data_IF_098798868556
#
_entry.id   IF_098798868556
#
_cell.length_a   1.000
_cell.length_b   1.000
_cell.length_c   1.000
_cell.angle_alpha   90.00
_cell.angle_beta   90.00
_cell.angle_gamma   90.00
#
_symmetry.space_group_name_H-M   'P 1'
#
loop_
_entity.id
_entity.type
_entity.pdbx_description
1 polymer ?
#
# COMPACT_ATOMS: atom_id res chain seq x y z
N UNK A 1 59.36 15.19 -35.13
CA UNK A 1 61.01 14.93 -35.75
C UNK A 1 61.12 13.78 -34.83
N UNK A 2 62.31 12.44 -34.59
CA UNK A 2 62.34 11.72 -35.89
C UNK A 2 61.76 10.45 -35.57
N UNK A 3 61.71 9.21 -36.92
CA UNK A 3 62.04 8.90 -37.91
C UNK A 3 63.42 7.92 -37.89
N UNK A 4 63.16 6.84 -38.43
CA UNK A 4 63.83 5.79 -38.52
C UNK A 4 63.29 4.25 -37.93
N UNK A 5 63.55 3.28 -38.91
CA UNK A 5 63.98 2.70 -39.63
C UNK A 5 62.97 1.45 -40.19
N UNK A 6 63.44 0.93 -41.29
CA UNK A 6 63.15 0.29 -42.37
C UNK A 6 63.60 -0.91 -42.57
N UNK A 7 63.18 -2.10 -43.05
CA UNK A 7 63.80 -3.21 -44.02
C UNK A 7 63.06 -4.88 -43.07
N UNK A 8 63.12 -5.81 -43.59
CA UNK A 8 63.09 -6.38 -45.41
C UNK A 8 61.76 -7.27 -45.39
N UNK A 9 61.82 -7.47 -46.62
CA UNK A 9 61.69 -8.85 -47.43
C UNK A 9 61.55 -9.82 -46.98
N UNK A 10 61.19 -11.03 -47.05
CA UNK A 10 60.45 -11.48 -47.91
C UNK A 10 59.26 -12.64 -47.36
N UNK A 11 57.93 -13.33 -48.03
CA UNK A 11 58.26 -13.82 -49.52
C UNK A 11 56.20 -14.28 -50.21
N UNK A 12 56.47 -15.28 -50.43
CA UNK A 12 55.04 -15.35 -51.64
C UNK A 12 54.43 -17.19 -51.62
N UNK A 13 53.45 -18.10 -52.45
CA UNK A 13 52.16 -17.89 -51.93
C UNK A 13 51.38 -18.99 -51.39
N UNK A 14 50.74 -19.17 -50.77
CA UNK A 14 50.05 -20.54 -50.56
C UNK A 14 48.67 -20.63 -51.25
N UNK A 15 47.56 -21.22 -51.84
CA UNK A 15 46.61 -20.93 -52.86
C UNK A 15 45.57 -22.08 -52.25
N UNK A 16 44.23 -21.58 -52.26
CA UNK A 16 43.30 -21.86 -51.53
C UNK A 16 43.07 -22.85 -50.77
N UNK A 17 42.03 -22.49 -49.72
CA UNK A 17 40.28 -23.19 -49.82
C UNK A 17 39.81 -21.89 -49.28
N UNK A 18 38.31 -21.88 -49.81
CA UNK A 18 37.56 -21.79 -49.52
C UNK A 18 36.56 -22.33 -48.32
N UNK A 19 36.43 -21.90 -46.82
CA UNK A 19 35.18 -22.93 -46.10
C UNK A 19 34.64 -21.89 -45.48
N UNK A 20 32.96 -21.67 -45.70
CA UNK A 20 32.21 -21.16 -45.54
C UNK A 20 32.06 -21.37 -44.13
N UNK A 21 32.17 -19.93 -43.59
CA UNK A 21 31.60 -20.34 -41.83
C UNK A 21 30.34 -20.12 -41.94
N UNK A 22 29.46 -20.82 -41.62
CA UNK A 22 28.18 -20.36 -41.25
C UNK A 22 28.27 -19.69 -39.80
N UNK A 23 27.70 -18.53 -39.92
CA UNK A 23 27.79 -17.85 -38.04
C UNK A 23 26.04 -18.26 -38.31
N UNK A 24 26.50 -19.43 -36.92
CA UNK A 24 25.39 -19.70 -36.51
C UNK A 24 25.11 -18.15 -35.35
N UNK A 25 24.06 -17.78 -35.35
CA UNK A 25 23.69 -16.52 -34.66
C UNK A 25 23.74 -17.16 -33.00
N UNK A 26 24.40 -17.15 -32.61
CA UNK A 26 24.47 -17.51 -30.58
C UNK A 26 22.99 -16.53 -30.48
N UNK A 27 21.92 -16.73 -30.33
CA UNK A 27 20.79 -16.44 -29.22
C UNK A 27 21.07 -16.08 -27.89
N UNK A 28 21.23 -14.78 -27.33
CA UNK A 28 21.63 -14.20 -26.63
C UNK A 28 20.26 -14.71 -25.44
N UNK A 29 21.01 -15.36 -24.47
CA UNK A 29 19.56 -15.82 -23.57
C UNK A 29 18.90 -14.37 -23.43
N UNK A 30 17.34 -14.63 -23.02
CA UNK A 30 16.67 -13.63 -22.89
C UNK A 30 17.41 -13.16 -21.46
N UNK A 31 17.19 -11.55 -20.96
CA UNK A 31 17.23 -11.38 -19.79
C UNK A 31 16.59 -11.78 -18.93
N UNK A 32 16.92 -12.44 -17.98
CA UNK A 32 16.29 -13.01 -16.72
C UNK A 32 15.18 -11.79 -16.15
N UNK A 33 14.11 -11.64 -16.17
CA UNK A 33 13.51 -10.91 -15.93
C UNK A 33 12.77 -11.17 -14.14
N UNK A 34 13.97 -10.45 -13.27
CA UNK A 34 13.31 -10.53 -12.21
C UNK A 34 11.60 -10.05 -11.80
N UNK A 35 11.45 -11.64 -10.81
CA UNK A 35 10.01 -10.96 -10.56
C UNK A 35 9.49 -9.79 -10.16
N UNK A 36 8.91 -8.85 -10.79
CA UNK A 36 8.63 -7.91 -10.12
C UNK A 36 7.54 -8.06 -9.22
N UNK A 37 8.07 -7.80 -8.04
CA UNK A 37 8.05 -7.95 -6.91
C UNK A 37 6.56 -6.87 -6.48
N UNK A 38 5.09 -7.90 -6.56
CA UNK A 38 4.11 -6.49 -6.64
C UNK A 38 3.78 -5.83 -5.67
N UNK A 39 4.09 -4.29 -5.95
CA UNK A 39 4.03 -3.46 -4.85
C UNK A 39 3.07 -3.64 -3.19
N UNK A 40 3.45 -4.07 -2.53
CA UNK A 40 3.02 -4.17 -0.77
C UNK A 40 1.95 -2.87 -0.97
N UNK A 41 0.96 -2.48 -1.54
CA UNK A 41 -0.19 -1.60 -1.20
C UNK A 41 -0.85 -1.77 -0.38
N UNK A 42 -0.79 -1.38 1.07
CA UNK A 42 -1.78 -1.06 1.94
C UNK A 42 -2.83 -0.03 1.29
N UNK A 43 -3.94 -0.38 1.65
CA UNK A 43 -5.26 0.41 1.65
C UNK A 43 -5.63 1.27 2.80
N UNK A 44 -5.36 2.13 3.52
CA UNK A 44 -6.17 2.55 4.46
C UNK A 44 -7.64 3.68 4.54
N UNK A 45 -8.47 3.19 4.48
CA UNK A 45 -9.89 3.99 5.36
C UNK A 45 -9.98 4.90 6.05
N UNK A 46 -9.93 5.79 6.56
CA UNK A 46 -10.53 6.85 7.62
C UNK A 46 -12.07 6.76 7.54
N UNK A 47 -12.61 6.91 8.94
CA UNK A 47 -13.76 7.25 9.24
C UNK A 47 -13.49 7.94 10.33
N UNK A 48 -14.47 9.37 10.34
CA UNK A 48 -14.26 10.00 11.85
C UNK A 48 -15.52 10.21 12.20
N UNK A 49 -15.66 11.07 13.24
CA UNK A 49 -17.43 11.53 13.90
C UNK A 49 -16.54 12.23 15.42
N UNK A 50 -17.60 13.60 15.45
CA UNK A 50 -18.02 14.41 16.28
C UNK A 50 -19.06 14.04 17.35
N UNK A 51 -18.91 13.27 18.75
CA UNK A 51 -20.64 13.30 19.14
C UNK A 51 -20.93 12.02 19.09
N UNK A 52 -20.93 10.65 18.12
CA UNK A 52 -21.62 9.48 18.31
C UNK A 52 -21.33 8.64 18.85
N UNK A 53 -20.45 8.51 20.03
CA UNK A 53 -20.07 7.80 21.09
C UNK A 53 -19.88 8.45 21.94
N UNK A 54 -20.37 7.92 23.54
CA UNK A 54 -20.18 8.71 24.64
C UNK A 54 -18.83 7.52 25.63
N UNK A 55 -18.12 6.94 25.26
CA UNK A 55 -17.41 6.08 25.25
C UNK A 55 -16.40 5.68 24.64
N UNK A 56 -15.42 4.91 25.14
CA UNK A 56 -14.24 3.91 23.89
C UNK A 56 -15.03 2.38 23.90
N UNK A 57 -15.90 2.11 24.82
CA UNK A 57 -16.71 0.82 24.87
C UNK A 57 -17.64 0.66 23.90
N UNK A 58 -18.57 2.17 23.87
CA UNK A 58 -19.34 1.89 22.87
C UNK A 58 -19.27 2.18 21.48
N UNK A 59 -18.27 2.75 20.79
CA UNK A 59 -17.39 2.68 19.61
C UNK A 59 -16.72 1.01 19.59
N UNK A 60 -16.52 0.61 20.29
CA UNK A 60 -15.96 -0.97 19.83
C UNK A 60 -17.34 -1.80 20.19
N UNK A 61 -18.30 -1.50 20.71
CA UNK A 61 -19.53 -2.33 20.45
C UNK A 61 -20.00 -2.27 19.05
N UNK A 62 -19.92 -1.05 18.73
CA UNK A 62 -20.51 -0.46 17.13
C UNK A 62 -19.62 -0.94 16.16
N UNK A 63 -18.07 -1.49 16.51
CA UNK A 63 -17.06 -1.88 15.37
C UNK A 63 -16.92 -3.62 15.35
N UNK A 64 -17.26 -3.85 16.20
CA UNK A 64 -16.44 -5.38 16.45
C UNK A 64 -17.93 -6.39 16.23
N UNK A 65 -17.09 -7.30 16.01
CA UNK A 65 -17.87 -8.88 15.71
C UNK A 65 -18.37 -9.06 17.36
N UNK A 66 -19.41 -9.42 16.82
CA UNK A 66 -20.11 -10.45 18.20
C UNK A 66 -20.33 -11.76 18.37
N UNK A 67 -20.48 -12.43 18.40
CA UNK A 67 -20.42 -14.16 18.47
C UNK A 67 -21.55 -14.69 18.89
N UNK A 68 -22.14 -15.80 17.93
CA UNK A 68 -23.14 -16.64 19.15
C UNK A 68 -22.81 -16.91 20.31
N UNK A 69 -23.48 -18.11 21.12
CA UNK A 69 -23.15 -18.89 21.75
C UNK A 69 -22.27 -20.34 21.14
N UNK A 70 -22.62 -20.96 19.69
CA UNK A 70 -21.59 -21.35 18.35
C UNK A 70 -20.60 -21.26 18.16
N UNK A 71 -20.07 -19.97 18.24
CA UNK A 71 -19.00 -19.53 17.87
C UNK A 71 -19.27 -18.59 16.44
N UNK A 72 -20.69 -18.64 16.42
CA UNK A 72 -20.95 -18.25 14.58
C UNK A 72 -20.70 -16.32 14.80
N UNK A 73 -19.63 -15.96 13.59
CA UNK A 73 -19.76 -14.19 13.70
C UNK A 73 -21.18 -13.20 13.34
N UNK A 74 -21.52 -12.70 13.97
CA UNK A 74 -22.37 -11.71 13.88
C UNK A 74 -21.64 -10.71 13.46
N UNK A 75 -22.49 -10.10 12.16
CA UNK A 75 -21.34 -8.70 12.17
C UNK A 75 -22.12 -7.17 12.86
N UNK A 76 -21.07 -6.40 13.21
CA UNK A 76 -21.66 -5.32 13.60
C UNK A 76 -22.37 -4.55 12.79
N UNK A 77 -22.61 -3.53 13.72
CA UNK A 77 -23.66 -2.11 12.83
C UNK A 77 -22.41 -1.33 11.54
N UNK A 78 -21.18 -1.45 12.77
CA UNK A 78 -19.83 -0.80 11.20
C UNK A 78 -19.85 -1.35 10.32
N UNK A 79 -19.73 -2.70 10.43
CA UNK A 79 -19.38 -3.77 9.44
C UNK A 79 -20.37 -4.16 8.67
N UNK A 80 -21.22 -4.08 8.84
CA UNK A 80 -22.93 -4.15 8.39
C UNK A 80 -22.81 -2.40 6.86
N UNK A 81 -22.37 -1.44 7.82
CA UNK A 81 -23.13 -0.37 6.89
C UNK A 81 -21.74 0.09 5.95
N UNK A 82 -20.57 -0.14 5.77
CA UNK A 82 -18.69 0.00 5.37
C UNK A 82 -18.87 -1.29 4.21
N UNK A 83 -20.17 -2.19 4.53
CA UNK A 83 -19.47 -3.62 3.72
C UNK A 83 -18.41 -4.31 3.94
N UNK A 84 -17.90 -4.41 5.33
CA UNK A 84 -17.10 -5.07 5.72
C UNK A 84 -16.75 -6.58 5.04
N UNK A 85 -15.72 -6.97 4.94
CA UNK A 85 -15.45 -8.48 4.30
C UNK A 85 -13.97 -8.73 5.15
N UNK A 86 -13.86 -9.91 5.51
CA UNK A 86 -12.38 -10.71 5.77
C UNK A 86 -11.79 -10.50 6.97
N UNK A 87 -13.06 -9.83 8.27
CA UNK A 87 -12.82 -9.61 9.13
C UNK A 87 -11.67 -9.55 9.65
N UNK A 88 -10.56 -9.22 10.70
CA UNK A 88 -9.61 -9.02 11.34
C UNK A 88 -9.57 -8.03 12.45
N UNK A 89 -9.77 -8.46 13.76
CA UNK A 89 -9.60 -7.21 14.53
C UNK A 89 -8.62 -6.51 14.91
N UNK A 90 -7.61 -7.09 14.63
CA UNK A 90 -6.16 -6.43 14.94
C UNK A 90 -5.83 -5.33 13.68
N UNK A 91 -6.36 -5.34 12.19
CA UNK A 91 -6.58 -4.48 11.13
C UNK A 91 -7.77 -3.43 11.60
N UNK A 92 -8.24 -3.07 12.92
CA UNK A 92 -9.35 -2.08 12.78
C UNK A 92 -8.36 -1.39 14.05
N UNK A 93 -8.30 -0.09 13.52
CA UNK A 93 -7.45 0.50 15.13
C UNK A 93 -8.48 1.61 15.16
N UNK A 94 -9.12 1.98 16.26
CA UNK A 94 -9.89 2.88 17.28
C UNK A 94 -9.64 3.65 17.48
N UNK A 95 -10.05 5.13 18.08
CA UNK A 95 -9.71 6.00 19.05
C UNK A 95 -10.98 6.89 19.20
N UNK A 96 -10.98 7.59 20.61
CA UNK A 96 -11.83 7.92 21.45
C UNK A 96 -11.15 9.12 22.04
N UNK A 97 -12.01 10.07 22.19
CA UNK A 97 -11.23 11.20 23.11
C UNK A 97 -12.73 11.47 23.86
N UNK A 98 -13.02 12.49 25.05
CA UNK A 98 -13.74 12.64 26.04
C UNK A 98 -14.61 13.81 24.99
N UNK A 99 -13.86 15.07 24.42
CA UNK A 99 -14.07 15.83 23.20
C UNK A 99 -13.22 16.43 21.80
N UNK A 100 -13.99 16.95 20.96
CA UNK A 100 -13.27 16.98 20.40
C UNK A 100 -11.75 17.67 19.71
N UNK A 101 -11.13 17.23 18.89
CA UNK A 101 -9.82 17.99 18.24
C UNK A 101 -9.61 17.84 17.29
N UNK A 102 -8.53 18.63 16.71
CA UNK A 102 -7.98 18.22 15.09
C UNK A 102 -8.02 16.93 15.06
N UNK A 103 -8.36 16.78 14.11
CA UNK A 103 -8.39 14.83 13.75
C UNK A 103 -6.31 14.49 13.26
N UNK A 104 -5.56 15.54 12.62
CA UNK A 104 -4.04 15.35 13.02
C UNK A 104 -3.87 15.34 14.36
N UNK A 105 -4.30 15.80 14.99
CA UNK A 105 -3.97 15.61 16.63
C UNK A 105 -4.61 14.15 17.21
N UNK A 106 -6.01 13.65 16.88
CA UNK A 106 -6.43 12.51 16.87
C UNK A 106 -5.24 11.27 16.69
N UNK A 107 -4.77 11.04 15.80
CA UNK A 107 -4.03 10.39 15.04
C UNK A 107 -2.54 10.41 15.56
N UNK A 108 -2.02 11.47 16.38
CA UNK A 108 -0.80 11.01 16.74
C UNK A 108 -0.20 9.28 17.23
N UNK A 109 0.90 9.13 16.96
CA UNK A 109 1.42 7.80 17.93
C UNK A 109 0.37 6.43 17.13
N UNK A 110 -0.34 6.82 15.86
CA UNK A 110 -1.18 5.23 15.42
C UNK A 110 -0.17 4.64 14.51
N UNK A 111 -0.83 3.42 14.15
CA UNK A 111 0.08 2.72 13.48
C UNK A 111 0.17 2.80 12.04
N UNK A 112 -0.77 4.21 10.91
CA UNK A 112 -0.71 4.36 10.05
C UNK A 112 -0.48 6.18 9.71
N UNK A 113 0.18 6.50 11.19
CA UNK A 113 0.24 7.97 11.41
C UNK A 113 0.53 8.68 10.30
N UNK A 114 2.15 7.93 9.53
CA UNK A 114 2.36 9.02 7.95
C UNK A 114 1.88 8.83 7.04
N UNK A 115 0.56 7.79 7.24
CA UNK A 115 -0.53 7.62 5.84
C UNK A 115 -1.21 9.14 5.71
N UNK A 116 -1.49 9.79 7.22
CA UNK A 116 -2.77 10.66 7.26
C UNK A 116 -2.41 11.63 7.74
N UNK A 117 -1.57 11.75 8.51
CA UNK A 117 -0.89 13.12 8.93
C UNK A 117 -0.56 14.48 8.19
N UNK A 118 -0.26 14.33 6.65
CA UNK A 118 -0.24 15.05 5.37
C UNK A 118 -1.47 15.27 4.71
N UNK A 119 -2.22 14.31 4.67
CA UNK A 119 -3.35 14.17 3.37
C UNK A 119 -5.23 14.16 4.12
N UNK A 120 -5.11 14.46 5.39
CA UNK A 120 -6.27 14.85 6.17
C UNK A 120 -6.14 16.22 6.25
N UNK A 121 -7.07 17.02 6.09
CA UNK A 121 -7.21 18.80 6.42
C UNK A 121 -7.01 19.11 7.25
N UNK A 122 -6.61 20.27 7.62
CA UNK A 122 -5.96 20.47 8.89
C UNK A 122 -6.72 21.27 9.94
N UNK A 123 -8.66 21.49 9.29
CA UNK A 123 -9.50 22.34 9.73
C UNK A 123 -10.30 21.29 10.25
N UNK A 124 -10.38 19.71 9.90
CA UNK A 124 -11.14 19.07 10.37
C UNK A 124 -11.32 18.39 12.00
N UNK A 125 -12.21 18.53 12.39
CA UNK A 125 -12.38 18.50 14.04
C UNK A 125 -12.83 17.19 14.31
N UNK A 126 -12.62 16.05 14.78
CA UNK A 126 -13.35 14.77 15.65
C UNK A 126 -12.82 14.43 16.93
N UNK A 127 -13.76 13.60 18.08
CA UNK A 127 -13.54 12.90 18.84
C UNK A 127 -13.02 11.56 18.55
N UNK A 128 -13.51 11.24 17.97
CA UNK A 128 -13.68 9.61 17.06
C UNK A 128 -12.82 9.27 16.09
N UNK A 129 -12.07 8.26 15.90
CA UNK A 129 -11.42 7.91 14.69
C UNK A 129 -11.19 6.45 14.58
N UNK A 130 -11.75 6.01 13.30
CA UNK A 130 -11.31 4.67 13.20
C UNK A 130 -10.63 4.18 11.64
N UNK A 131 -9.41 3.72 11.52
CA UNK A 131 -8.90 3.22 10.63
C UNK A 131 -8.98 1.96 10.38
N UNK A 132 -9.21 1.57 9.13
CA UNK A 132 -9.60 0.47 8.40
C UNK A 132 -8.36 0.04 7.45
N UNK A 133 -7.83 -1.35 7.75
CA UNK A 133 -6.82 -1.16 6.41
C UNK A 133 -6.99 -3.33 6.13
N UNK A 134 -6.15 -3.34 5.04
CA UNK A 134 -5.53 -5.32 4.53
C UNK A 134 -5.20 -5.94 6.17
N UNK A 135 -6.12 -7.06 6.35
CA UNK A 135 -6.58 -7.90 5.45
C UNK A 135 -8.69 -7.18 5.12
N UNK A 136 -8.94 -6.34 6.13
CA UNK A 136 -9.75 -6.13 5.99
C UNK A 136 -10.58 -5.13 4.93
N UNK A 137 -11.96 -5.59 3.85
CA UNK A 137 -12.09 -5.23 2.40
C UNK A 137 -13.33 -4.20 3.23
N UNK A 138 -13.37 -2.97 2.73
CA UNK A 138 -14.53 -2.17 2.99
C UNK A 138 -14.78 -2.19 1.73
N UNK A 139 -16.23 -1.73 1.34
CA UNK A 139 -17.01 -1.82 0.14
C UNK A 139 -17.83 -0.97 -0.27
N UNK A 140 -18.10 -0.20 0.67
CA UNK A 140 -19.27 0.89 0.39
C UNK A 140 -19.00 1.87 1.74
N UNK A 141 -17.81 2.72 1.44
CA UNK A 141 -17.39 3.36 2.74
C UNK A 141 -18.32 4.72 3.00
N UNK A 142 -19.12 5.61 1.45
CA UNK A 142 -19.79 6.37 1.80
C UNK A 142 -21.51 5.76 2.27
N UNK A 143 -21.59 4.53 2.54
CA UNK A 143 -22.59 4.37 3.39
C UNK A 143 -22.67 4.39 5.00
N UNK A 144 -21.63 4.97 5.59
CA UNK A 144 -21.21 5.33 7.15
C UNK A 144 -22.11 6.17 7.51
N UNK A 145 -22.70 5.35 8.90
CA UNK A 145 -22.80 6.83 9.38
C UNK A 145 -21.93 7.40 10.11
N UNK A 146 -20.97 7.70 9.92
CA UNK A 146 -19.36 8.46 9.76
C UNK A 146 -19.33 8.97 8.95
N UNK A 147 -18.16 10.37 9.38
CA UNK A 147 -17.44 10.98 8.12
C UNK A 147 -16.96 10.45 7.54
N UNK A 148 -17.20 9.69 6.38
CA UNK A 148 -15.88 9.21 5.60
C UNK A 148 -14.76 10.24 5.00
N UNK A 149 -13.37 9.75 5.31
CA UNK A 149 -12.72 10.78 5.07
C UNK A 149 -11.51 10.50 3.67
N UNK A 150 -11.28 9.27 3.45
CA UNK A 150 -11.30 9.08 2.02
C UNK A 150 -10.15 7.46 2.56
N UNK A 151 -9.68 7.02 1.70
CA UNK A 151 -8.82 5.93 1.30
C UNK A 151 -7.22 6.72 0.66
N UNK A 152 -6.67 6.18 1.74
CA UNK A 152 -4.77 6.33 1.51
C UNK A 152 -4.51 4.97 1.30
N UNK A 153 -3.33 4.75 0.36
CA UNK A 153 -2.58 3.92 -0.38
C UNK A 153 -1.46 4.29 0.27
N UNK A 154 -0.61 2.73 0.49
CA UNK A 154 0.50 2.77 1.46
C UNK A 154 1.61 1.84 0.72
N UNK A 155 3.09 2.39 0.09
CA UNK A 155 3.94 1.47 -0.72
C UNK A 155 4.27 1.11 1.27
N UNK A 156 4.21 0.12 1.42
CA UNK A 156 5.31 -0.58 2.81
C UNK A 156 6.93 -1.38 2.49
N UNK A 157 7.13 -0.89 1.16
CA UNK A 157 8.44 -1.03 0.92
C UNK A 157 9.56 0.42 0.94
N UNK A 158 8.30 1.17 0.36
CA UNK A 158 9.20 2.49 0.06
C UNK A 158 8.95 3.67 1.02
N UNK A 159 7.36 3.64 2.41
CA UNK A 159 6.97 4.58 3.29
C UNK A 159 6.12 5.77 2.39
N UNK A 160 5.90 5.64 1.17
CA UNK A 160 5.54 6.53 0.42
C UNK A 160 4.06 6.37 0.18
N UNK A 161 3.49 7.54 0.57
CA UNK A 161 1.62 7.55 0.66
C UNK A 161 0.91 8.13 -0.33
N UNK A 162 -0.01 7.59 -1.26
CA UNK A 162 -1.14 8.21 -1.87
C UNK A 162 -2.40 8.41 -1.38
N UNK A 163 -2.90 9.64 -1.49
CA UNK A 163 -4.34 9.63 -1.53
C UNK A 163 -5.08 9.77 -1.77
N UNK A 164 -6.73 9.27 -1.60
CA UNK A 164 -7.77 9.25 -2.40
C UNK A 164 -8.82 9.97 -1.43
N UNK A 165 -8.67 11.24 -1.49
CA UNK A 165 -9.63 11.93 -1.11
C UNK A 165 -11.14 11.26 -0.89
N UNK A 166 -12.03 11.26 -0.48
CA UNK A 166 -13.69 11.18 -0.48
C UNK A 166 -14.43 12.50 -1.17
#
# INVERSE_FOLDING_TARGET
MCCGARRSCSEVPGIAHARSIVRLRGRSPPPISRPTRSPMIVTVHLFVSSGRFRSFAEMRAFIDEQYTEDGDGIPSAFMTEVGLRDYEPGCIEAIHRDSPVPVRQLLLGVSWESAWVHAVPADLVADSAIGVYSPNIVTTPENASLDYVGAYEFDTRTGLTSARPA
#
